data_IF_147121026154
#
_entry.id   IF_147121026154
#
_cell.length_a   1.000
_cell.length_b   1.000
_cell.length_c   1.000
_cell.angle_alpha   90.00
_cell.angle_beta   90.00
_cell.angle_gamma   90.00
#
_symmetry.space_group_name_H-M   'P 1'
#
loop_
_entity.id
_entity.type
_entity.pdbx_description
1 polymer ?
#
# COMPACT_ATOMS: atom_id res chain seq x y z
N UNK A 1 -6.95 -2.75 18.42
CA UNK A 1 -5.89 -2.07 18.76
C UNK A 1 -5.93 -1.72 20.19
N UNK A 2 -4.52 -2.38 20.52
CA UNK A 2 -4.65 -2.52 22.49
C UNK A 2 -3.91 -1.26 22.96
N UNK A 3 -3.65 0.09 22.18
CA UNK A 3 -2.80 0.91 22.58
C UNK A 3 -3.75 1.96 22.26
N UNK A 4 -4.52 2.31 21.89
CA UNK A 4 -5.76 3.31 21.96
C UNK A 4 -5.97 4.06 20.87
N UNK A 5 -4.97 3.37 19.73
CA UNK A 5 -5.23 4.28 18.58
C UNK A 5 -6.82 4.02 17.84
N UNK A 6 -7.75 4.93 17.42
CA UNK A 6 -8.69 4.93 16.66
C UNK A 6 -8.84 4.25 15.54
N UNK A 7 -7.29 4.34 14.95
CA UNK A 7 -7.72 4.11 13.46
C UNK A 7 -5.86 3.84 12.56
N UNK A 8 -5.42 2.76 12.48
CA UNK A 8 -3.90 2.99 11.73
C UNK A 8 -3.41 2.82 10.49
N UNK A 9 -3.05 3.79 9.63
CA UNK A 9 -3.07 4.05 8.44
C UNK A 9 -1.28 3.90 8.29
N UNK A 10 -1.53 3.45 6.98
CA UNK A 10 -0.28 3.10 5.86
C UNK A 10 0.09 3.96 5.01
N UNK A 11 1.37 4.46 4.60
CA UNK A 11 2.16 4.88 3.59
C UNK A 11 3.47 3.90 3.09
N UNK A 12 3.31 3.64 1.86
CA UNK A 12 4.92 3.01 2.20
C UNK A 12 5.55 3.53 0.09
N UNK A 13 6.35 4.02 0.16
CA UNK A 13 7.17 4.86 -0.92
C UNK A 13 7.61 3.88 -1.86
N UNK A 14 8.17 2.63 -1.36
CA UNK A 14 8.58 1.49 -2.27
C UNK A 14 7.47 0.28 -2.11
N UNK A 15 6.64 -0.17 -2.95
CA UNK A 15 6.15 -1.44 -2.49
C UNK A 15 6.79 -2.43 -2.80
N UNK A 16 7.74 -3.25 -2.21
CA UNK A 16 8.96 -4.19 -2.47
C UNK A 16 7.84 -5.50 -2.23
N UNK A 17 7.24 -5.86 -1.23
CA UNK A 17 6.66 -6.86 -0.45
C UNK A 17 7.11 -8.21 -1.05
N UNK A 18 8.26 -9.14 -0.70
CA UNK A 18 8.48 -10.38 -1.02
C UNK A 18 7.39 -11.26 -0.82
N UNK A 19 8.00 -11.86 -1.75
CA UNK A 19 6.35 -13.56 -1.12
C UNK A 19 5.02 -12.77 -1.42
N UNK A 20 4.64 -11.33 -2.19
CA UNK A 20 3.51 -11.14 -2.08
C UNK A 20 3.08 -10.81 -0.73
N UNK A 21 3.90 -10.43 -0.03
CA UNK A 21 3.45 -10.32 1.82
C UNK A 21 2.72 -9.48 1.72
N UNK A 22 2.31 -8.60 0.71
CA UNK A 22 0.84 -7.66 1.00
C UNK A 22 -0.63 -7.91 0.89
N UNK A 23 -0.46 -9.10 0.87
CA UNK A 23 -1.52 -10.28 1.04
C UNK A 23 -1.51 -10.64 2.63
N UNK A 24 -1.01 -9.83 3.31
CA UNK A 24 -1.41 -10.41 4.79
C UNK A 24 -2.00 -8.86 5.62
N UNK A 25 -2.01 -7.69 4.90
CA UNK A 25 -2.63 -6.92 4.87
C UNK A 25 -4.17 -6.43 4.36
N UNK A 26 -4.52 -7.41 3.35
CA UNK A 26 -5.94 -7.46 2.74
C UNK A 26 -6.80 -7.44 3.82
N UNK A 27 -8.34 -7.62 3.49
CA UNK A 27 -9.52 -8.17 4.01
C UNK A 27 -9.46 -9.12 4.47
N UNK A 28 -9.41 -9.43 5.65
CA UNK A 28 -9.08 -11.04 5.73
C UNK A 28 -7.52 -11.80 6.16
N UNK A 29 -6.81 -10.67 5.79
CA UNK A 29 -4.85 -10.91 5.65
C UNK A 29 -5.01 -11.15 7.78
N UNK A 30 -3.51 -11.74 8.34
CA UNK A 30 -3.31 -11.75 9.24
C UNK A 30 -2.89 -10.88 9.99
N UNK A 31 -2.77 -9.50 9.05
CA UNK A 31 -2.52 -8.33 9.44
C UNK A 31 -3.09 -7.27 9.51
N UNK A 32 -4.31 -7.68 8.88
CA UNK A 32 -5.60 -6.71 8.14
C UNK A 32 -6.00 -5.30 9.80
N UNK A 33 -4.76 -4.80 10.01
CA UNK A 33 -5.02 -3.57 10.97
C UNK A 33 -4.72 -2.22 10.39
N UNK A 34 -4.75 -2.30 9.02
CA UNK A 34 -4.31 -0.75 8.49
C UNK A 34 -5.72 -0.22 7.51
N UNK A 35 -6.05 0.73 7.88
CA UNK A 35 -7.57 1.41 6.87
C UNK A 35 -6.81 2.86 6.76
N UNK A 36 -6.59 3.62 5.98
CA UNK A 36 -6.27 2.87 4.57
C UNK A 36 -4.73 2.68 4.69
N UNK A 37 -4.43 1.72 3.53
CA UNK A 37 -2.81 1.58 2.80
C UNK A 37 -2.38 2.35 1.39
N UNK A 38 -1.82 3.64 1.75
CA UNK A 38 -1.23 3.92 0.59
C UNK A 38 0.04 3.32 0.02
N UNK A 39 0.50 3.63 -1.30
CA UNK A 39 1.97 2.92 -1.80
C UNK A 39 1.99 3.76 -3.17
N UNK A 40 3.09 4.22 -3.16
CA UNK A 40 3.29 4.68 -5.16
C UNK A 40 3.53 3.54 -6.10
N UNK A 41 3.44 3.56 -7.17
CA UNK A 41 3.81 3.19 -8.57
C UNK A 41 5.17 2.96 -8.40
N UNK A 42 6.42 3.26 -7.95
CA UNK A 42 7.54 3.22 -8.00
C UNK A 42 8.16 1.80 -8.69
N UNK A 43 7.42 0.59 -7.97
CA UNK A 43 7.60 -0.34 -8.11
C UNK A 43 5.96 -1.18 -9.10
N UNK A 44 6.35 -0.71 -10.44
CA UNK A 44 4.82 -1.29 -11.07
C UNK A 44 4.57 -2.50 -11.28
N UNK A 45 5.87 -3.26 -11.16
CA UNK A 45 5.31 -4.65 -11.04
C UNK A 45 4.64 -5.84 -10.06
N UNK A 46 4.63 -4.88 -8.85
CA UNK A 46 3.75 -5.61 -7.96
C UNK A 46 2.66 -4.67 -8.07
N UNK A 47 2.44 -3.23 -7.49
CA UNK A 47 1.43 -2.65 -7.55
C UNK A 47 0.50 -2.79 -8.81
N UNK A 48 1.29 -3.56 -9.89
CA UNK A 48 0.29 -3.79 -10.69
C UNK A 48 -1.00 -5.56 -10.45
N UNK A 49 0.08 -5.65 -9.17
CA UNK A 49 -0.31 -7.11 -8.64
C UNK A 49 -1.49 -7.07 -7.75
N UNK A 50 -1.78 -5.81 -6.88
CA UNK A 50 -2.37 -5.67 -5.99
C UNK A 50 -3.39 -5.10 -5.92
N UNK A 51 -4.90 -5.47 -5.53
CA UNK A 51 -5.80 -5.49 -4.97
C UNK A 51 -6.46 -3.91 -5.43
N UNK A 52 -7.05 -3.63 -6.12
CA UNK A 52 -7.39 -1.75 -6.25
C UNK A 52 -8.97 -1.69 -5.52
N UNK A 53 -9.96 -3.20 -4.95
CA UNK A 53 -10.80 -2.78 -4.81
C UNK A 53 -10.74 -3.45 -2.99
N UNK A 54 -9.62 -3.48 -2.20
CA UNK A 54 -9.53 -3.26 -0.91
C UNK A 54 -8.63 -2.51 -0.27
N UNK A 55 -7.98 -1.92 0.43
CA UNK A 55 -7.42 -1.52 1.47
C UNK A 55 -6.43 -0.43 0.76
N UNK A 56 -5.84 -0.98 -0.26
CA UNK A 56 -4.74 -0.19 -0.60
C UNK A 56 -5.45 0.86 -1.80
N UNK A 57 -4.43 1.89 -1.94
CA UNK A 57 -4.28 2.80 -3.08
C UNK A 57 -2.91 3.51 -3.75
N UNK A 58 -2.97 3.13 -4.76
CA UNK A 58 -1.68 3.17 -5.33
C UNK A 58 -1.44 4.37 -5.78
N UNK A 59 -0.78 5.59 -5.90
CA UNK A 59 -0.30 6.50 -6.03
C UNK A 59 0.44 6.75 -7.33
N UNK A 60 0.24 7.34 -7.75
CA UNK A 60 1.08 7.55 -9.31
C UNK A 60 2.11 8.66 -8.86
N UNK A 61 3.12 8.33 -8.99
CA UNK A 61 4.70 9.09 -9.36
C UNK A 61 4.84 9.57 -10.52
N UNK A 62 4.29 9.24 -11.45
CA UNK A 62 4.69 9.72 -12.90
C UNK A 62 4.99 11.25 -13.31
N UNK A 63 3.69 11.99 -12.40
CA UNK A 63 3.37 13.15 -12.81
C UNK A 63 4.50 14.38 -12.11
N UNK A 64 5.01 13.68 -10.56
CA UNK A 64 5.96 14.24 -9.66
C UNK A 64 7.65 13.91 -10.83
N UNK A 65 7.52 13.14 -11.22
CA UNK A 65 8.63 12.84 -11.93
C UNK A 65 9.18 13.50 -13.17
N UNK A 66 7.81 13.90 -13.84
CA UNK A 66 8.05 14.36 -14.93
C UNK A 66 8.29 16.18 -14.59
N UNK A 67 7.92 16.75 -13.87
CA UNK A 67 8.04 17.71 -13.09
C UNK A 67 9.31 17.99 -12.65
N UNK A 68 9.87 17.37 -12.24
CA UNK A 68 11.54 17.10 -11.72
C UNK A 68 12.56 17.18 -12.24
N UNK A 69 12.15 16.57 -13.73
CA UNK A 69 12.70 16.50 -14.85
C UNK A 69 13.20 17.91 -15.74
#
# INVERSE_FOLDING_TARGET
MEQGANSVAAFVAHAVFPNDSWKRFITGGDRCIFKPFWLTNSIPKVTSRIPTNDIFTVLDLVPQIVEDL
#
